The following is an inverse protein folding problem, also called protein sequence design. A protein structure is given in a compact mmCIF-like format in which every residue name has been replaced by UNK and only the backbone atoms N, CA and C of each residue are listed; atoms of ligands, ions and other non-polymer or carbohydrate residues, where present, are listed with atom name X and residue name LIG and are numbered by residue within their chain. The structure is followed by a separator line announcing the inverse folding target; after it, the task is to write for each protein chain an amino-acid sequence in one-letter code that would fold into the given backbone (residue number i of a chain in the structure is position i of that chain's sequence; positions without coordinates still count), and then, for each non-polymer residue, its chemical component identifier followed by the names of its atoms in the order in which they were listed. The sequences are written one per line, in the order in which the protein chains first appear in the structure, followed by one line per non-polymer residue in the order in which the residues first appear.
data_IF_372639821622
#
_entry.id   IF_372639821622
#
_cell.length_a   1.000
_cell.length_b   1.000
_cell.length_c   1.000
_cell.angle_alpha   90.00
_cell.angle_beta   90.00
_cell.angle_gamma   90.00
#
_symmetry.space_group_name_H-M   'P 1'
#
loop_
_entity.id
_entity.type
_entity.pdbx_description
1 polymer ?
#
# COMPACT_ATOMS: atom_id res chain seq x y z
N UNK A 1 -36.85 -61.01 47.09
CA UNK A 1 -36.17 -62.56 45.91
C UNK A 1 -36.45 -61.85 44.69
N UNK A 2 -34.68 -61.02 44.13
CA UNK A 2 -35.05 -61.20 42.69
C UNK A 2 -34.36 -62.70 42.41
N UNK A 3 -33.76 -63.38 41.17
CA UNK A 3 -33.98 -62.74 39.82
C UNK A 3 -34.79 -64.11 38.70
N UNK A 4 -34.84 -63.58 37.87
CA UNK A 4 -34.41 -64.71 36.87
C UNK A 4 -34.78 -64.08 35.65
N UNK A 5 -33.41 -63.69 34.42
CA UNK A 5 -33.22 -63.18 33.23
C UNK A 5 -32.64 -64.30 32.24
N UNK A 6 -33.58 -64.60 30.88
CA UNK A 6 -32.98 -64.82 30.01
C UNK A 6 -32.92 -64.41 28.85
N UNK A 7 -31.61 -64.32 28.04
CA UNK A 7 -31.46 -63.13 27.12
C UNK A 7 -31.95 -63.93 25.95
N UNK A 8 -32.11 -62.68 24.87
CA UNK A 8 -32.73 -63.13 23.21
C UNK A 8 -32.71 -62.05 22.43
N UNK A 9 -31.39 -61.80 21.68
CA UNK A 9 -31.11 -61.55 20.45
C UNK A 9 -32.41 -60.68 19.51
N UNK A 10 -32.23 -59.77 18.97
CA UNK A 10 -32.50 -59.20 17.23
C UNK A 10 -33.22 -57.89 17.40
N UNK A 11 -33.11 -56.81 17.05
CA UNK A 11 -32.70 -56.34 15.80
C UNK A 11 -33.00 -55.79 14.96
N UNK A 12 -33.92 -54.45 15.40
CA UNK A 12 -34.24 -52.81 14.64
C UNK A 12 -33.07 -51.96 15.09
N UNK A 13 -31.56 -51.42 14.86
CA UNK A 13 -30.80 -50.75 14.57
C UNK A 13 -30.73 -50.40 13.27
N UNK A 14 -32.14 -49.30 12.74
CA UNK A 14 -32.17 -49.06 11.90
C UNK A 14 -30.72 -48.12 11.53
N UNK A 15 -30.19 -48.62 10.64
CA UNK A 15 -28.95 -47.85 10.10
C UNK A 15 -28.91 -46.63 9.87
N UNK A 16 -28.75 -45.47 10.20
CA UNK A 16 -29.33 -44.54 9.61
C UNK A 16 -27.53 -44.26 8.30
N UNK A 17 -28.11 -44.97 7.29
CA UNK A 17 -27.03 -45.02 6.00
C UNK A 17 -26.94 -43.03 6.03
N UNK A 18 -25.65 -43.20 6.21
CA UNK A 18 -25.41 -41.68 6.00
C UNK A 18 -25.73 -40.90 4.85
N UNK A 19 -26.49 -40.61 4.70
CA UNK A 19 -27.23 -39.58 3.91
C UNK A 19 -26.83 -38.19 4.46
N UNK A 20 -25.26 -37.76 4.39
CA UNK A 20 -25.07 -36.24 5.11
C UNK A 20 -25.71 -35.41 4.18
N UNK A 21 -26.91 -34.54 4.20
CA UNK A 21 -26.72 -33.44 3.28
C UNK A 21 -25.90 -32.76 2.43
N UNK A 22 -25.28 -33.69 1.39
CA UNK A 22 -24.43 -32.90 1.02
C UNK A 22 -24.08 -31.82 0.03
N UNK A 23 -25.64 -30.93 0.08
CA UNK A 23 -26.26 -29.86 -0.84
C UNK A 23 -25.32 -28.43 0.44
N UNK A 24 -25.47 -28.60 1.60
CA UNK A 24 -24.75 -27.29 2.25
C UNK A 24 -23.53 -27.04 1.78
N UNK A 25 -22.59 -27.82 1.55
CA UNK A 25 -21.15 -27.68 1.21
C UNK A 25 -20.73 -27.50 -0.18
N UNK A 26 -21.87 -27.55 -0.91
CA UNK A 26 -21.59 -27.75 -2.56
C UNK A 26 -22.62 -26.19 -2.50
N UNK A 27 -23.66 -25.81 -2.28
CA UNK A 27 -23.98 -24.59 -2.02
C UNK A 27 -23.24 -23.46 -1.81
N UNK A 28 -22.12 -23.68 -0.38
CA UNK A 28 -21.28 -23.00 -0.29
C UNK A 28 -20.31 -22.42 -0.82
N UNK A 29 -19.73 -23.61 -1.54
CA UNK A 29 -18.82 -23.71 -2.90
C UNK A 29 -19.29 -22.54 -3.82
N UNK A 30 -20.24 -22.96 -4.49
CA UNK A 30 -21.29 -22.43 -5.48
C UNK A 30 -20.90 -20.88 -5.11
N UNK A 31 -21.93 -20.15 -4.14
CA UNK A 31 -21.98 -19.35 -3.75
C UNK A 31 -20.52 -18.45 -3.43
N UNK A 32 -19.40 -18.97 -2.63
CA UNK A 32 -18.08 -18.65 -2.69
C UNK A 32 -17.69 -18.20 -4.19
N UNK A 33 -17.65 -19.30 -5.13
CA UNK A 33 -17.13 -18.91 -6.30
C UNK A 33 -18.07 -17.62 -7.32
N UNK A 34 -19.79 -17.37 -7.21
CA UNK A 34 -20.07 -16.63 -7.86
C UNK A 34 -19.67 -15.43 -7.19
N UNK A 35 -19.42 -15.26 -5.64
CA UNK A 35 -18.94 -13.90 -5.24
C UNK A 35 -18.04 -13.61 -5.43
N UNK A 36 -16.75 -14.20 -5.68
CA UNK A 36 -15.34 -13.97 -6.30
C UNK A 36 -15.62 -13.85 -7.77
N UNK A 37 -16.32 -13.97 -8.16
CA UNK A 37 -16.36 -14.03 -9.85
C UNK A 37 -17.20 -12.89 -10.27
N UNK A 38 -18.47 -12.18 -9.40
CA UNK A 38 -18.90 -11.09 -9.43
C UNK A 38 -17.88 -9.75 -9.13
N UNK A 39 -16.70 -9.86 -8.58
CA UNK A 39 -15.46 -8.85 -8.14
C UNK A 39 -14.76 -8.95 -9.30
N UNK A 40 -13.93 -9.90 -9.54
CA UNK A 40 -13.44 -10.42 -10.78
C UNK A 40 -13.52 -9.50 -11.77
N UNK A 41 -15.13 -9.91 -12.66
CA UNK A 41 -15.86 -8.98 -13.49
C UNK A 41 -15.65 -7.45 -13.15
N UNK A 42 -16.72 -7.27 -12.31
CA UNK A 42 -16.11 -5.79 -11.79
C UNK A 42 -14.66 -5.11 -12.26
N UNK A 43 -13.69 -5.73 -11.54
CA UNK A 43 -12.48 -5.52 -11.86
C UNK A 43 -11.65 -5.60 -13.44
N UNK A 44 -12.11 -6.70 -14.04
CA UNK A 44 -11.77 -7.23 -15.50
C UNK A 44 -12.06 -5.69 -16.08
N UNK A 45 -12.89 -5.03 -16.18
CA UNK A 45 -13.21 -3.70 -16.95
C UNK A 45 -12.28 -2.74 -17.01
N UNK A 46 -10.73 -2.78 -16.01
CA UNK A 46 -10.03 -2.19 -16.06
C UNK A 46 -8.83 -3.01 -16.56
N UNK A 47 -9.10 -3.90 -16.75
CA UNK A 47 -7.46 -4.71 -17.47
C UNK A 47 -7.33 -4.44 -18.72
N UNK A 48 -5.63 -4.15 -18.61
CA UNK A 48 -4.77 -3.90 -19.95
C UNK A 48 -5.17 -2.29 -20.44
N UNK A 49 -4.29 -1.47 -21.58
CA UNK A 49 -4.03 -0.63 -22.23
C UNK A 49 -5.09 0.32 -22.85
N UNK A 50 -6.44 -0.75 -22.96
CA UNK A 50 -7.60 -0.07 -23.26
C UNK A 50 -8.56 -0.70 -22.10
N UNK A 51 -8.01 -1.01 -20.43
CA UNK A 51 -8.83 -0.34 -19.49
C UNK A 51 -9.37 0.48 -19.43
N UNK A 52 -10.96 0.23 -18.64
CA UNK A 52 -11.71 1.69 -18.26
C UNK A 52 -10.90 2.36 -16.60
N UNK A 53 -11.23 3.61 -16.76
CA UNK A 53 -10.98 3.69 -15.26
C UNK A 53 -11.99 3.51 -14.76
N UNK A 54 -11.96 3.65 -12.99
CA UNK A 54 -13.15 3.26 -12.03
C UNK A 54 -13.48 4.75 -11.70
N UNK A 55 -14.23 5.42 -11.07
CA UNK A 55 -14.15 6.67 -10.44
C UNK A 55 -15.25 5.65 -9.19
N UNK A 56 -14.90 6.25 -7.94
CA UNK A 56 -14.99 5.72 -6.23
C UNK A 56 -15.55 6.68 -5.70
N UNK A 57 -16.74 6.94 -4.84
CA UNK A 57 -17.05 7.68 -4.26
C UNK A 57 -16.80 7.29 -2.65
N UNK A 58 -16.32 7.59 -2.23
CA UNK A 58 -16.05 7.57 -0.20
C UNK A 58 -17.22 8.09 0.57
N UNK A 59 -17.68 7.32 1.17
CA UNK A 59 -19.02 7.83 2.33
C UNK A 59 -18.98 9.36 2.34
N UNK A 60 -17.43 9.64 2.86
CA UNK A 60 -17.06 10.99 3.40
C UNK A 60 -17.26 12.14 2.05
N UNK A 61 -17.54 11.66 0.71
CA UNK A 61 -17.65 12.69 -0.52
C UNK A 61 -16.44 12.49 -1.26
N UNK A 62 -15.05 11.66 -0.39
CA UNK A 62 -14.11 11.90 -1.73
C UNK A 62 -14.24 11.15 -2.92
N UNK A 63 -13.61 11.38 -4.25
CA UNK A 63 -13.85 10.89 -5.75
C UNK A 63 -12.64 10.43 -5.34
N UNK A 64 -12.28 9.02 -5.72
CA UNK A 64 -11.42 8.78 -6.27
C UNK A 64 -11.37 8.10 -7.76
N UNK A 65 -10.41 8.22 -8.62
CA UNK A 65 -10.45 7.63 -9.90
C UNK A 65 -9.25 7.21 -9.67
N UNK A 66 -9.33 5.41 -10.28
CA UNK A 66 -8.49 4.98 -11.14
C UNK A 66 -8.19 3.96 -11.77
N UNK A 67 -7.53 3.65 -12.06
CA UNK A 67 -7.04 2.15 -12.81
C UNK A 67 -6.81 0.63 -12.03
N UNK A 68 -5.91 0.90 -11.16
CA UNK A 68 -5.33 0.33 -10.16
C UNK A 68 -6.08 -0.57 -9.63
N UNK A 69 -6.19 -2.15 -9.55
CA UNK A 69 -6.92 -3.13 -9.20
C UNK A 69 -7.09 -2.98 -7.30
N UNK A 70 -6.02 -3.01 -6.93
CA UNK A 70 -5.65 -2.67 -5.56
C UNK A 70 -6.53 -1.50 -4.67
N UNK A 71 -5.70 -0.07 -5.76
CA UNK A 71 -7.20 0.70 -4.90
C UNK A 71 -8.47 0.57 -4.93
N UNK A 72 -9.32 -0.08 -6.51
CA UNK A 72 -10.70 0.28 -6.45
C UNK A 72 -11.12 -0.99 -5.29
N UNK A 73 -10.24 -2.17 -4.89
CA UNK A 73 -10.74 -2.90 -4.31
C UNK A 73 -11.14 -2.82 -2.75
N UNK A 74 -9.74 -2.20 -2.43
CA UNK A 74 -9.57 -1.62 -1.21
C UNK A 74 -10.76 -0.70 -0.81
N UNK A 75 -11.41 0.43 -1.86
CA UNK A 75 -12.34 1.25 -1.57
C UNK A 75 -13.81 1.02 -1.36
N UNK A 76 -13.94 -0.20 -2.61
CA UNK A 76 -15.07 -1.04 -2.38
C UNK A 76 -15.39 -2.32 -1.10
N UNK A 77 -16.33 -1.60 -0.73
CA UNK A 77 -16.76 -1.92 0.78
C UNK A 77 -17.70 -3.65 0.36
N UNK A 78 -16.48 -4.53 0.07
CA UNK A 78 -16.50 -5.89 0.05
C UNK A 78 -17.23 -6.66 1.29
N UNK A 79 -18.15 -7.11 1.36
CA UNK A 79 -19.09 -8.24 2.48
C UNK A 79 -18.52 -8.96 2.88
N UNK A 80 -18.69 -9.73 1.29
CA UNK A 80 -18.56 -11.16 1.11
C UNK A 80 -17.32 -11.99 1.82
N UNK A 81 -17.00 -13.20 2.07
CA UNK A 81 -15.52 -12.95 2.96
C UNK A 81 -14.63 -13.54 1.81
N UNK A 82 -14.86 -14.64 1.12
CA UNK A 82 -14.54 -15.62 -0.29
C UNK A 82 -14.15 -13.68 -1.12
N UNK A 83 -14.48 -13.23 -1.21
CA UNK A 83 -14.53 -12.22 -2.28
C UNK A 83 -13.39 -11.06 -1.26
N UNK A 84 -13.67 -11.10 0.12
CA UNK A 84 -12.48 -10.22 0.85
C UNK A 84 -11.15 -10.26 0.63
N UNK A 85 -10.86 -11.54 0.53
CA UNK A 85 -9.97 -12.83 0.24
C UNK A 85 -9.03 -12.55 -1.26
N UNK A 86 -10.01 -12.42 -2.25
CA UNK A 86 -9.30 -11.06 -3.65
C UNK A 86 -8.84 -9.93 -3.40
N UNK A 87 -9.45 -9.16 -2.13
CA UNK A 87 -8.84 -7.56 -2.05
C UNK A 87 -7.61 -8.31 -1.15
N UNK A 88 -7.12 -8.88 -0.22
CA UNK A 88 -6.11 -9.15 -0.07
C UNK A 88 -4.52 -10.04 -0.81
N UNK A 89 -5.69 -11.05 -1.38
CA UNK A 89 -4.50 -11.35 -2.46
C UNK A 89 -3.97 -10.06 -3.82
N UNK A 90 -4.94 -8.88 -3.94
CA UNK A 90 -4.22 -8.06 -5.24
C UNK A 90 -3.43 -6.91 -3.79
N UNK A 91 -3.65 -6.99 -2.90
CA UNK A 91 -2.71 -6.06 -1.56
C UNK A 91 -1.36 -6.92 -1.56
N UNK A 92 -1.40 -8.08 -1.85
CA UNK A 92 -0.36 -9.00 -1.16
C UNK A 92 0.54 -8.51 -2.82
N UNK A 93 0.36 -8.85 -3.97
CA UNK A 93 0.88 -8.56 -5.23
C UNK A 93 1.30 -7.09 -5.54
N UNK A 94 0.38 -6.01 -5.37
CA UNK A 94 0.93 -4.80 -4.52
C UNK A 94 2.33 -4.13 -3.92
N UNK A 95 2.51 -5.20 -3.28
CA UNK A 95 3.49 -5.04 -1.82
C UNK A 95 4.79 -5.92 -2.82
N UNK A 96 4.35 -7.23 -3.11
CA UNK A 96 5.43 -8.07 -3.72
C UNK A 96 6.35 -7.87 -4.79
N UNK A 97 5.37 -7.45 -5.77
CA UNK A 97 5.19 -6.60 -7.30
C UNK A 97 5.24 -5.97 -7.54
N UNK A 98 4.35 -5.02 -7.08
CA UNK A 98 3.89 -3.06 -7.37
C UNK A 98 3.53 -3.19 -8.44
N UNK A 99 3.25 -4.59 -9.40
CA UNK A 99 1.99 -4.45 -10.35
C UNK A 99 1.26 -5.57 -10.97
N UNK A 100 0.14 -5.78 -11.42
CA UNK A 100 -0.76 -6.80 -12.03
C UNK A 100 -1.63 -7.34 -10.68
N UNK A 101 -1.89 -5.99 -10.23
CA UNK A 101 -2.88 -6.28 -9.12
C UNK A 101 -4.33 -6.78 -9.59
N UNK A 102 -4.22 -5.91 -10.96
CA UNK A 102 -5.63 -6.13 -11.64
C UNK A 102 -5.60 -7.39 -12.45
N UNK A 103 -4.95 -8.22 -12.74
CA UNK A 103 -4.58 -9.54 -13.64
C UNK A 103 -4.80 -10.54 -12.68
N UNK A 104 -3.87 -10.54 -11.15
CA UNK A 104 -4.40 -11.61 -10.35
C UNK A 104 -5.70 -12.04 -9.86
N UNK A 105 -6.18 -11.19 -9.70
CA UNK A 105 -7.70 -11.07 -8.58
C UNK A 105 -8.83 -11.32 -10.38
N UNK A 106 -8.14 -10.96 -11.53
CA UNK A 106 -8.78 -11.58 -12.95
C UNK A 106 -8.54 -13.22 -13.23
N UNK A 107 -7.23 -13.54 -12.85
CA UNK A 107 -6.93 -15.10 -13.07
C UNK A 107 -7.50 -15.93 -11.91
N UNK A 108 -7.56 -15.32 -10.81
CA UNK A 108 -8.27 -16.06 -9.42
C UNK A 108 -9.74 -16.04 -9.66
N UNK A 109 -10.33 -15.54 -10.42
CA UNK A 109 -11.85 -15.57 -10.91
C UNK A 109 -11.78 -16.45 -11.68
N UNK A 110 -11.31 -16.25 -12.74
CA UNK A 110 -11.11 -17.28 -14.02
C UNK A 110 -11.05 -18.78 -13.57
N UNK A 111 -9.88 -18.75 -12.95
CA UNK A 111 -9.41 -20.37 -11.98
C UNK A 111 -10.22 -20.91 -11.30
N UNK A 112 -11.29 -20.16 -10.52
CA UNK A 112 -12.67 -20.41 -9.93
C UNK A 112 -13.95 -20.62 -10.67
N UNK A 113 -13.97 -20.11 -11.46
CA UNK A 113 -14.58 -20.42 -12.58
C UNK A 113 -14.54 -21.76 -13.82
N UNK A 114 -13.58 -21.91 -13.59
CA UNK A 114 -13.00 -23.45 -14.20
C UNK A 114 -13.31 -24.75 -13.15
N UNK A 115 -13.28 -24.10 -12.58
CA UNK A 115 -13.10 -24.79 -11.15
C UNK A 115 -14.61 -25.58 -10.65
N UNK A 116 -15.02 -24.45 -11.21
CA UNK A 116 -16.72 -24.96 -10.82
C UNK A 116 -17.67 -25.44 -11.86
N UNK A 117 -17.05 -25.86 -13.15
CA UNK A 117 -17.01 -26.51 -14.39
C UNK A 117 -16.62 -27.99 -13.84
N UNK A 118 -15.35 -28.19 -13.29
CA UNK A 118 -15.02 -29.47 -12.92
C UNK A 118 -15.63 -29.95 -11.56
N UNK A 119 -16.49 -29.56 -10.67
CA UNK A 119 -17.10 -29.80 -9.92
C UNK A 119 -18.38 -30.33 -10.24
N UNK A 120 -19.32 -29.60 -10.98
CA UNK A 120 -20.46 -29.98 -11.43
C UNK A 120 -20.40 -31.12 -12.33
N UNK A 121 -18.90 -31.47 -12.73
CA UNK A 121 -18.69 -32.89 -13.25
C UNK A 121 -18.20 -34.04 -12.03
N UNK A 122 -18.41 -33.59 -10.69
CA UNK A 122 -18.57 -34.93 -9.86
C UNK A 122 -16.75 -34.90 -9.32
N UNK A 123 -15.90 -34.04 -9.83
CA UNK A 123 -14.85 -34.08 -9.04
C UNK A 123 -14.17 -33.96 -7.92
N UNK A 124 -13.79 -34.09 -7.19
CA UNK A 124 -13.60 -33.79 -6.07
C UNK A 124 -12.48 -32.57 -5.72
N UNK A 125 -13.48 -31.83 -4.76
CA UNK A 125 -12.29 -30.78 -4.57
C UNK A 125 -11.14 -30.39 -3.97
N UNK A 126 -10.67 -31.37 -3.85
CA UNK A 126 -9.19 -31.84 -3.06
C UNK A 126 -8.11 -32.07 -4.33
N UNK A 127 -9.31 -32.81 -5.44
CA UNK A 127 -7.66 -33.08 -6.68
C UNK A 127 -8.02 -31.70 -7.75
N UNK A 128 -8.62 -31.49 -7.42
CA UNK A 128 -9.20 -30.07 -8.48
C UNK A 128 -7.60 -29.14 -7.71
N UNK A 129 -7.70 -28.37 -6.65
CA UNK A 129 -6.77 -28.27 -5.65
C UNK A 129 -5.39 -28.46 -5.82
N UNK A 130 -5.20 -29.92 -5.95
CA UNK A 130 -4.14 -30.42 -5.68
C UNK A 130 -3.43 -30.36 -7.55
N UNK A 131 -4.40 -30.30 -8.39
CA UNK A 131 -4.27 -30.30 -9.90
C UNK A 131 -3.99 -28.57 -10.44
N UNK A 132 -4.44 -27.56 -9.66
CA UNK A 132 -4.16 -26.34 -10.04
C UNK A 132 -2.64 -26.19 -9.15
N UNK A 133 -2.21 -26.78 -8.11
CA UNK A 133 -0.85 -26.47 -7.38
C UNK A 133 0.42 -26.95 -8.36
N UNK A 134 -0.34 -28.29 -8.85
CA UNK A 134 1.12 -29.02 -10.09
C UNK A 134 0.92 -28.25 -11.18
N UNK A 135 -0.30 -27.66 -11.66
CA UNK A 135 0.01 -26.83 -12.95
C UNK A 135 0.74 -25.31 -12.61
N UNK A 136 0.60 -24.80 -11.43
CA UNK A 136 1.04 -23.49 -10.99
C UNK A 136 2.98 -23.65 -10.78
N UNK A 137 2.80 -24.81 -10.59
CA UNK A 137 4.47 -24.87 -10.21
C UNK A 137 4.91 -25.08 -11.60
N UNK A 138 4.16 -25.83 -12.51
CA UNK A 138 4.93 -25.99 -13.57
C UNK A 138 4.69 -24.86 -14.72
N UNK A 139 4.08 -24.26 -14.69
CA UNK A 139 3.42 -22.77 -15.34
C UNK A 139 5.16 -21.90 -15.00
N UNK A 140 5.25 -21.76 -13.32
CA UNK A 140 6.62 -20.87 -12.99
C UNK A 140 7.55 -21.35 -13.90
N UNK A 141 7.71 -22.78 -13.61
CA UNK A 141 9.05 -23.11 -14.07
C UNK A 141 9.17 -23.05 -15.95
N UNK A 142 7.95 -22.88 -16.76
CA UNK A 142 8.36 -22.35 -17.89
C UNK A 142 8.27 -21.01 -17.89
N UNK A 143 7.86 -19.80 -17.01
CA UNK A 143 8.13 -18.69 -17.29
C UNK A 143 9.60 -18.92 -16.95
N UNK A 144 9.94 -19.07 -15.61
CA UNK A 144 11.36 -18.80 -16.03
C UNK A 144 12.41 -19.30 -16.98
N UNK A 145 12.11 -20.02 -17.73
CA UNK A 145 12.21 -20.80 -18.90
C UNK A 145 12.27 -19.66 -20.15
N UNK A 146 11.87 -18.84 -20.68
CA UNK A 146 11.35 -17.77 -21.14
C UNK A 146 11.57 -16.25 -20.49
N UNK A 147 12.34 -16.44 -19.28
CA UNK A 147 13.02 -15.17 -19.09
C UNK A 147 14.38 -14.98 -19.83
N UNK A 148 14.30 -13.39 -20.19
CA UNK A 148 15.59 -12.54 -21.08
C UNK A 148 15.88 -11.92 -19.64
N UNK A 149 17.27 -12.52 -19.74
CA UNK A 149 17.71 -11.73 -18.77
C UNK A 149 18.43 -10.33 -19.36
N UNK A 150 18.09 -9.16 -18.12
CA UNK A 150 18.34 -7.74 -18.50
C UNK A 150 19.36 -7.46 -17.43
N UNK A 151 19.86 -6.63 -18.35
CA UNK A 151 21.63 -6.08 -17.75
C UNK A 151 21.24 -4.53 -16.93
N UNK A 152 21.33 -4.32 -15.71
CA UNK A 152 21.22 -3.02 -15.09
C UNK A 152 21.47 -1.96 -15.82
N UNK A 153 22.47 -2.16 -16.62
CA UNK A 153 23.13 -0.94 -17.64
C UNK A 153 22.29 -0.33 -18.98
N UNK A 154 21.58 -1.60 -19.02
CA UNK A 154 20.70 -1.34 -20.34
C UNK A 154 19.30 -0.62 -19.94
N UNK A 155 19.76 0.95 -20.18
CA UNK A 155 18.54 2.48 -19.58
C UNK A 155 17.19 1.70 -20.82
N UNK A 156 18.03 1.50 -21.76
CA UNK A 156 16.47 1.67 -22.97
C UNK A 156 15.37 0.18 -22.89
N UNK A 157 15.84 -1.17 -22.16
CA UNK A 157 15.37 -1.98 -21.58
C UNK A 157 14.24 -1.71 -20.44
N UNK A 158 14.99 -0.87 -19.47
CA UNK A 158 14.23 -0.60 -17.91
C UNK A 158 13.16 0.92 -19.06
N UNK A 159 13.61 1.20 -19.70
CA UNK A 159 12.54 2.60 -20.00
C UNK A 159 11.46 2.19 -20.72
N UNK A 160 11.63 0.81 -21.84
CA UNK A 160 10.71 0.05 -22.63
C UNK A 160 9.73 -0.69 -21.54
N UNK A 161 10.00 -1.13 -20.18
CA UNK A 161 9.64 -1.53 -19.51
C UNK A 161 8.77 -0.57 -18.78
N UNK A 162 9.16 0.39 -17.90
CA UNK A 162 8.59 1.30 -17.01
C UNK A 162 7.49 2.15 -18.53
N UNK A 163 8.03 2.66 -19.61
CA UNK A 163 6.82 2.79 -20.40
C UNK A 163 5.71 1.92 -20.87
N UNK A 164 5.67 1.05 -21.00
CA UNK A 164 4.88 -0.08 -21.01
C UNK A 164 3.58 -0.29 -19.93
N UNK A 165 4.52 -0.53 -18.95
CA UNK A 165 3.35 -0.58 -17.33
C UNK A 165 2.84 1.12 -16.90
N UNK A 166 2.91 2.06 -17.51
CA UNK A 166 1.84 3.52 -17.60
C UNK A 166 1.46 2.86 -18.68
N UNK A 167 0.83 2.31 -19.79
CA UNK A 167 0.47 2.75 -20.55
C UNK A 167 -1.37 2.52 -20.56
N UNK A 168 -1.23 1.61 -19.29
CA UNK A 168 -3.07 1.72 -19.45
C UNK A 168 -3.51 2.68 -17.99
N UNK A 169 -2.53 3.36 -17.66
CA UNK A 169 -3.01 5.02 -16.64
C UNK A 169 -3.75 5.83 -17.65
N UNK A 170 -4.13 6.83 -16.72
CA UNK A 170 -4.21 7.77 -17.18
C UNK A 170 -3.27 8.86 -17.71
N UNK A 171 -1.81 8.68 -17.51
CA UNK A 171 -1.12 9.58 -17.20
C UNK A 171 0.13 9.01 -18.73
N UNK A 172 -0.37 7.93 -19.69
CA UNK A 172 0.26 6.99 -20.80
C UNK A 172 0.32 8.10 -21.81
N UNK A 173 -0.46 8.98 -22.21
CA UNK A 173 0.14 10.30 -23.06
C UNK A 173 1.45 10.74 -22.21
N UNK A 174 2.08 11.01 -21.31
CA UNK A 174 2.84 11.70 -20.70
C UNK A 174 4.13 10.13 -20.10
N UNK A 175 3.66 9.17 -20.67
CA UNK A 175 4.87 8.06 -20.38
C UNK A 175 6.51 8.77 -20.60
N UNK A 176 6.18 8.86 -21.80
CA UNK A 176 7.85 9.48 -22.06
C UNK A 176 8.79 10.63 -21.35
N UNK A 177 7.92 11.13 -20.45
CA UNK A 177 8.76 12.43 -19.76
C UNK A 177 8.41 11.75 -17.76
N UNK A 178 7.65 10.67 -17.53
CA UNK A 178 7.31 9.54 -16.43
C UNK A 178 8.57 8.81 -16.30
N UNK A 179 8.43 7.70 -17.74
CA UNK A 179 9.57 6.41 -17.29
C UNK A 179 11.01 7.05 -16.90
N UNK A 180 11.56 8.12 -18.10
CA UNK A 180 12.88 8.11 -17.88
C UNK A 180 12.74 8.97 -15.82
N UNK A 181 12.14 9.69 -15.41
CA UNK A 181 11.82 10.23 -14.38
C UNK A 181 11.86 8.84 -12.94
N UNK A 182 10.87 8.03 -13.34
CA UNK A 182 10.76 6.75 -12.35
C UNK A 182 12.23 5.53 -12.53
N UNK A 183 13.01 5.58 -13.83
CA UNK A 183 14.16 4.82 -14.37
C UNK A 183 15.14 5.76 -13.50
N UNK A 184 15.18 6.69 -13.49
CA UNK A 184 16.53 7.85 -13.18
C UNK A 184 16.11 7.70 -11.50
N UNK A 185 15.23 7.60 -11.10
CA UNK A 185 14.93 7.92 -9.20
C UNK A 185 15.33 6.35 -8.75
N UNK A 186 15.28 5.54 -9.47
CA UNK A 186 15.14 3.67 -8.90
C UNK A 186 16.66 3.61 -9.38
N UNK A 187 17.50 4.03 -10.06
CA UNK A 187 18.67 4.05 -10.71
C UNK A 187 19.34 5.28 -9.97
N UNK A 188 19.19 5.51 -8.46
CA UNK A 188 20.50 7.04 -8.01
C UNK A 188 20.17 5.73 -6.60
N UNK A 189 18.89 5.32 -6.49
CA UNK A 189 18.64 4.35 -5.17
C UNK A 189 19.89 3.06 -4.84
N UNK A 190 19.57 2.72 -6.27
CA UNK A 190 20.00 1.13 -5.76
C UNK A 190 21.31 0.79 -5.48
N UNK A 191 21.65 0.15 -4.68
CA UNK A 191 23.06 0.14 -4.61
C UNK A 191 23.50 -1.42 -4.98
N UNK A 192 24.90 -1.35 -6.11
CA UNK A 192 24.58 -2.57 -7.09
C UNK A 192 25.26 -3.61 -5.96
N UNK A 193 25.63 -3.36 -4.86
CA UNK A 193 26.11 -4.36 -4.12
C UNK A 193 25.28 -5.22 -2.82
N UNK A 194 23.35 -4.60 -2.94
CA UNK A 194 22.57 -4.88 -2.04
C UNK A 194 21.32 -4.87 -2.81
N UNK A 195 21.83 -5.28 -4.51
CA UNK A 195 20.81 -4.97 -5.37
C UNK A 195 19.59 -6.11 -5.26
N UNK A 196 18.98 -6.66 -4.38
CA UNK A 196 17.73 -8.01 -4.56
C UNK A 196 17.16 -7.28 -3.99
N UNK A 197 16.95 -5.91 -3.32
CA UNK A 197 15.21 -5.21 -3.27
C UNK A 197 15.85 -4.03 -3.15
N UNK A 198 14.98 -3.07 -3.84
CA UNK A 198 15.48 -1.42 -4.04
C UNK A 198 14.30 -1.17 -2.59
N UNK A 199 14.80 0.37 -1.62
CA UNK A 199 13.67 0.37 -0.69
C UNK A 199 13.05 1.65 -1.45
N UNK A 200 11.93 2.16 -2.03
CA UNK A 200 11.08 2.92 -2.51
C UNK A 200 10.81 4.23 -1.51
N UNK A 201 11.38 3.77 0.05
CA UNK A 201 10.80 5.20 0.53
C UNK A 201 11.84 6.35 0.94
N UNK A 202 12.83 5.47 0.01
CA UNK A 202 14.31 6.64 -0.24
C UNK A 202 13.74 7.50 -1.50
N UNK A 203 12.69 7.07 -2.28
CA UNK A 203 12.04 7.84 -3.34
C UNK A 203 10.87 8.51 -2.91
N UNK A 204 11.06 9.42 -2.22
CA UNK A 204 9.82 10.37 -1.96
C UNK A 204 9.01 11.18 -3.21
N UNK A 205 8.10 10.77 -2.88
CA UNK A 205 7.19 11.56 -3.64
C UNK A 205 6.20 13.07 -3.57
N UNK A 206 6.11 13.87 -3.82
CA UNK A 206 5.53 15.34 -3.17
C UNK A 206 4.47 15.61 -4.46
N UNK A 207 3.46 16.00 -4.26
CA UNK A 207 2.10 16.03 -4.99
C UNK A 207 1.64 17.63 -4.42
N UNK A 208 2.13 18.69 -5.42
CA UNK A 208 1.70 19.73 -5.04
C UNK A 208 0.06 20.38 -6.15
N UNK A 209 -0.62 20.96 -5.52
CA UNK A 209 -1.82 21.18 -6.44
C UNK A 209 -1.72 22.23 -7.31
N UNK A 210 -1.20 22.31 -8.72
CA UNK A 210 -1.42 23.75 -9.80
C UNK A 210 -0.25 22.92 -10.97
N UNK A 211 -0.51 23.86 -12.00
CA UNK A 211 0.45 23.22 -12.92
C UNK A 211 0.07 21.56 -13.62
N UNK A 212 0.28 21.03 -15.16
CA UNK A 212 -0.05 20.18 -15.88
C UNK A 212 1.04 19.30 -15.21
N UNK A 213 0.48 17.80 -15.51
CA UNK A 213 1.67 16.68 -15.24
C UNK A 213 3.18 16.29 -16.44
N UNK A 214 2.99 17.47 -17.04
CA UNK A 214 4.46 17.52 -17.85
C UNK A 214 5.45 18.63 -17.22
N UNK A 215 4.93 19.57 -16.12
CA UNK A 215 5.68 20.02 -14.88
C UNK A 215 6.08 19.23 -14.09
N UNK A 216 5.74 17.93 -13.96
CA UNK A 216 6.32 16.86 -13.12
C UNK A 216 8.03 16.51 -13.32
N UNK A 217 8.85 17.02 -12.33
CA UNK A 217 10.57 16.62 -12.59
C UNK A 217 11.21 15.76 -11.25
N UNK A 218 12.64 15.46 -11.36
CA UNK A 218 13.22 14.63 -11.14
C UNK A 218 14.17 15.73 -10.04
N UNK A 219 13.85 15.75 -8.55
CA UNK A 219 14.60 16.96 -8.00
C UNK A 219 15.60 15.54 -7.20
N UNK A 220 16.84 16.09 -7.38
CA UNK A 220 17.98 15.56 -6.67
C UNK A 220 18.05 15.62 -5.14
N UNK A 221 17.24 15.74 -4.07
CA UNK A 221 17.52 15.91 -3.24
C UNK A 221 15.72 15.99 -2.21
N UNK A 222 15.96 16.41 -0.98
CA UNK A 222 14.52 15.97 -0.20
C UNK A 222 13.94 17.28 -0.70
N UNK A 223 12.61 17.32 -1.15
CA UNK A 223 11.49 18.56 -1.08
C UNK A 223 10.69 18.25 0.46
N UNK A 224 10.58 19.63 0.72
CA UNK A 224 9.87 19.60 1.99
C UNK A 224 8.18 20.67 1.92
N UNK A 225 7.48 20.16 1.98
CA UNK A 225 5.62 20.46 1.72
C UNK A 225 5.64 22.26 2.18
N UNK A 226 6.23 22.15 3.44
CA UNK A 226 6.18 23.51 4.74
C UNK A 226 7.05 24.38 4.11
N UNK A 227 6.15 25.61 4.28
CA UNK A 227 6.40 26.56 4.52
C UNK A 227 7.54 27.30 5.36
N UNK A 228 8.60 28.61 5.09
CA UNK A 228 9.41 28.91 6.20
C UNK A 228 7.97 29.98 6.49
N UNK A 229 8.82 29.60 8.13
CA UNK A 229 7.81 30.06 9.52
C UNK A 229 7.88 31.17 9.52
N UNK A 230 7.31 32.91 9.92
CA UNK A 230 7.40 33.85 9.69
C UNK A 230 7.52 35.23 8.49
N UNK A 231 7.19 36.45 9.00
CA UNK A 231 7.69 37.19 8.44
C UNK A 231 8.74 37.70 8.04
N UNK A 232 9.54 37.56 6.97
CA UNK A 232 11.15 37.85 6.61
C UNK A 232 12.13 37.13 6.97
N UNK A 233 11.99 35.81 6.55
CA UNK A 233 12.68 34.98 5.99
C UNK A 233 13.45 34.52 5.11
N UNK A 234 14.70 34.06 5.06
CA UNK A 234 15.37 33.99 3.66
C UNK A 234 14.44 33.19 2.42
N UNK A 235 14.29 33.53 1.42
CA UNK A 235 14.13 32.46 0.42
C UNK A 235 14.59 31.77 -0.18
N UNK A 236 16.11 32.19 0.11
CA UNK A 236 17.28 31.28 -0.69
C UNK A 236 18.32 31.32 0.45
N UNK A 237 19.06 30.02 0.55
CA UNK A 237 20.07 29.86 1.27
C UNK A 237 21.01 29.24 0.69
N UNK A 238 22.69 30.10 -0.07
CA UNK A 238 23.99 29.26 -0.61
C UNK A 238 24.29 29.00 0.98
N UNK A 239 25.16 27.10 0.35
CA UNK A 239 26.21 26.59 1.14
C UNK A 239 25.48 26.56 2.75
N UNK A 240 23.89 25.99 2.83
CA UNK A 240 23.46 25.39 3.62
C UNK A 240 23.70 24.88 4.87
N UNK A 241 24.35 24.68 5.92
CA UNK A 241 24.51 24.05 6.79
C UNK A 241 23.30 23.52 7.30
N UNK A 242 22.76 22.15 7.16
CA UNK A 242 21.15 22.19 7.67
C UNK A 242 20.97 21.52 9.28
N UNK A 243 20.57 21.95 10.45
CA UNK A 243 20.42 21.38 11.25
C UNK A 243 18.91 20.75 11.54
N UNK A 244 19.15 19.62 12.04
CA UNK A 244 17.79 18.78 12.32
C UNK A 244 17.69 18.93 14.19
N UNK A 245 16.27 19.34 13.99
CA UNK A 245 15.88 19.52 15.89
C UNK A 245 14.48 19.15 16.34
N UNK A 246 14.85 17.74 17.22
CA UNK A 246 13.62 17.25 17.72
C UNK A 246 12.59 17.73 18.63
N UNK A 247 13.33 18.78 19.69
CA UNK A 247 12.74 19.73 20.69
C UNK A 247 12.18 20.78 19.78
N UNK A 248 11.38 20.94 21.34
CA UNK A 248 10.76 22.51 20.22
C UNK A 248 11.55 23.65 21.17
N UNK A 249 11.71 24.47 20.04
CA UNK A 249 12.39 26.10 20.36
C UNK A 249 10.83 26.69 20.90
N UNK A 250 10.51 26.76 22.58
CA UNK A 250 9.35 27.19 22.74
C UNK A 250 9.80 28.08 24.52
N UNK A 251 9.14 28.69 25.27
CA UNK A 251 9.43 28.91 26.66
C UNK A 251 9.38 27.69 27.46
N UNK A 252 10.34 27.23 28.70
CA UNK A 252 10.23 26.24 29.20
C UNK A 252 9.17 25.52 30.15
N UNK A 253 8.64 24.48 28.82
CA UNK A 253 8.02 24.03 29.75
C UNK A 253 8.59 22.57 30.54
N UNK A 254 7.43 22.68 31.56
CA UNK A 254 8.17 21.35 32.29
C UNK A 254 7.10 20.30 32.16
N UNK A 255 7.60 19.07 32.32
CA UNK A 255 6.37 17.89 31.83
C UNK A 255 5.43 17.78 33.19
N UNK A 256 5.70 18.48 34.24
CA UNK A 256 4.49 18.64 35.18
C UNK A 256 3.68 19.31 35.32
N UNK A 257 2.57 19.29 35.80
CA UNK A 257 1.99 20.55 36.02
C UNK A 257 2.50 21.74 36.65
N UNK A 258 2.77 23.01 36.52
CA UNK A 258 3.41 23.84 36.63
C UNK A 258 2.47 25.28 37.03
N UNK A 259 2.50 25.64 37.84
CA UNK A 259 2.03 27.34 38.10
C UNK A 259 2.51 28.46 38.23
N UNK A 260 2.64 29.32 37.88
CA UNK A 260 3.68 30.48 38.12
C UNK A 260 2.76 31.60 38.23
N UNK A 261 2.91 31.44 39.97
CA UNK A 261 2.06 32.69 40.72
C UNK A 261 2.80 34.10 40.68
N UNK A 262 2.80 35.25 40.08
CA UNK A 262 3.40 36.24 39.77
C UNK A 262 2.00 37.26 40.99
N UNK A 263 3.24 37.68 42.30
CA UNK A 263 2.68 38.43 43.18
C UNK A 263 2.68 39.95 42.80
N UNK A 264 3.46 40.55 42.22
CA UNK A 264 4.02 41.87 41.84
C UNK A 264 4.15 42.04 40.23
N UNK A 265 3.75 42.97 39.95
CA UNK A 265 4.28 43.76 38.68
C UNK A 265 5.74 43.93 37.61
N UNK A 266 6.31 44.39 39.02
CA UNK A 266 8.22 43.91 38.21
C UNK A 266 8.27 42.53 38.34
N UNK A 267 7.91 41.10 38.80
CA UNK A 267 8.25 40.05 39.05
C UNK A 267 7.25 39.51 37.59
N UNK A 268 6.32 39.98 36.62
CA UNK A 268 5.94 40.02 35.52
C UNK A 268 6.86 40.27 34.47
N UNK A 269 7.74 41.47 34.11
CA UNK A 269 8.90 41.82 33.57
C UNK A 269 9.70 40.67 33.85
N UNK A 270 10.17 40.31 35.09
CA UNK A 270 11.12 39.23 34.88
C UNK A 270 10.85 38.24 34.51
N UNK A 271 9.58 37.68 34.48
CA UNK A 271 9.29 36.18 33.95
C UNK A 271 9.23 35.67 32.89
N UNK A 272 8.92 37.56 32.01
CA UNK A 272 8.69 37.67 30.05
C UNK A 272 10.14 37.98 29.66
N UNK A 273 11.51 38.59 30.86
CA UNK A 273 12.98 38.30 30.70
C UNK A 273 13.81 36.83 30.23
N UNK A 274 13.42 36.54 31.28
CA UNK A 274 13.93 35.31 31.34
C UNK A 274 13.19 34.01 30.45
N UNK A 275 11.98 34.13 30.07
CA UNK A 275 11.15 33.49 28.86
C UNK A 275 12.00 33.51 27.50
N UNK A 276 12.49 34.93 27.36
CA UNK A 276 13.19 35.94 26.04
C UNK A 276 14.60 35.18 26.15
N UNK A 277 15.48 35.31 27.42
CA UNK A 277 16.65 34.78 27.60
C UNK A 277 17.05 33.63 27.30
N UNK A 278 15.64 32.73 27.60
CA UNK A 278 16.36 31.36 27.59
C UNK A 278 15.90 30.59 26.01
N UNK A 279 15.00 31.08 25.50
CA UNK A 279 15.22 31.50 23.66
C UNK A 279 16.19 32.08 23.17
N UNK A 280 16.80 32.68 23.84
CA UNK A 280 17.47 33.07 22.49
C UNK A 280 19.34 32.78 22.90
N UNK A 281 19.37 31.80 24.23
CA UNK A 281 20.64 31.15 24.59
C UNK A 281 20.47 29.54 23.56
N UNK A 282 19.44 29.31 23.81
CA UNK A 282 19.18 28.13 22.66
C UNK A 282 19.79 28.81 21.03
N UNK A 283 18.82 29.46 20.35
CA UNK A 283 19.25 30.01 19.26
C UNK A 283 20.84 30.80 18.82
N UNK A 284 21.70 31.25 19.73
CA UNK A 284 23.14 31.48 19.99
C UNK A 284 23.68 30.27 19.89
N UNK A 285 23.45 29.27 20.79
CA UNK A 285 24.09 27.70 20.74
C UNK A 285 24.18 27.56 19.50
N UNK A 286 23.27 28.05 18.79
CA UNK A 286 22.46 27.02 17.53
C UNK A 286 23.20 28.13 16.41
N UNK A 287 23.76 29.13 16.56
CA UNK A 287 24.27 30.18 15.82
C UNK A 287 25.88 30.09 15.43
N UNK A 288 26.36 29.91 17.16
CA UNK A 288 27.87 29.32 17.23
C UNK A 288 27.83 28.10 16.34
N UNK A 289 27.04 27.06 16.30
CA UNK A 289 27.37 25.51 15.82
C UNK A 289 26.94 26.10 14.05
N UNK A 290 27.04 27.81 13.27
CA UNK A 290 27.36 27.93 12.25
C UNK A 290 25.79 27.28 11.17
N UNK A 291 25.08 26.26 12.15
CA UNK A 291 23.77 26.32 11.13
C UNK A 291 22.74 27.25 10.84
N UNK A 292 22.65 27.51 9.33
CA UNK A 292 21.59 28.40 8.47
C UNK A 292 20.76 28.10 8.48
N UNK A 293 20.40 26.86 8.30
CA UNK A 293 18.88 26.08 7.81
C UNK A 293 18.48 25.19 8.74
N UNK A 294 17.30 25.66 9.87
CA UNK A 294 16.53 24.75 10.81
C UNK A 294 15.31 24.14 10.10
N UNK A 295 15.68 22.38 10.66
CA UNK A 295 14.16 21.70 10.24
C UNK A 295 14.13 21.28 11.80
N UNK A 296 12.91 21.64 12.24
CA UNK A 296 11.93 21.43 13.86
C UNK A 296 11.09 20.18 13.52
N UNK A 297 11.28 19.38 13.77
CA UNK A 297 9.82 18.32 13.68
C UNK A 297 8.44 18.98 14.70
N UNK A 298 8.73 19.58 15.61
CA UNK A 298 7.78 19.68 16.88
C UNK A 298 7.14 21.23 16.00
N UNK A 299 6.23 21.82 16.23
CA UNK A 299 5.40 22.84 16.53
C UNK A 299 6.05 24.14 17.02
N UNK A 300 6.47 24.75 16.30
CA UNK A 300 6.93 26.31 16.51
C UNK A 300 5.73 27.13 17.08
N UNK A 301 5.75 27.23 18.23
CA UNK A 301 4.50 28.50 19.00
C UNK A 301 5.14 29.58 19.91
#
# INVERSE_FOLDING_TARGET
MTPFGSAGAGGDGVSRSQYKDKDKPTQIRYSNIQATKAVSDAVRTSLGPRGMDKMIQAANGDVTITNDGATILKQMQVLHPAAKMLVELSKAQDIEAGDGTTSVVVLAGSLLDASASLLSRGIHPTAISEGIQRAATKSTEILESMVTPLDLSDRESLLKSASTALNSKVVSQYSSILSPIAVDAVMKVIDPVTATNVDLNDIKIVKKLGGTVEDTELIEGLVFTSRTSGAGGPTKVEKAKIGLIQFCISPPKTDMDNQVIVSDYTQMDRVLREERAYILDIVKKIKKAGCNVLLIQKSIL
#
